data_IF_070061135083
#
_entry.id   IF_070061135083
#
_cell.length_a   1.000
_cell.length_b   1.000
_cell.length_c   1.000
_cell.angle_alpha   90.00
_cell.angle_beta   90.00
_cell.angle_gamma   90.00
#
_symmetry.space_group_name_H-M   'P 1'
#
loop_
_entity.id
_entity.type
_entity.pdbx_description
1 polymer ?
#
# COMPACT_ATOMS: atom_id res chain seq x y z
N UNK A 1 3.61 -9.10 25.24
CA UNK A 1 3.11 -7.76 24.88
C UNK A 1 4.12 -6.57 24.26
N UNK A 2 4.18 -5.98 23.12
CA UNK A 2 5.34 -5.25 22.50
C UNK A 2 5.12 -4.00 23.27
N UNK A 3 6.06 -3.42 22.86
CA UNK A 3 6.52 -1.92 23.65
C UNK A 3 5.45 -0.93 22.80
N UNK A 4 4.49 -0.03 23.32
CA UNK A 4 3.92 1.44 22.38
C UNK A 4 5.26 1.67 21.57
N UNK A 5 4.86 1.93 20.15
CA UNK A 5 5.99 2.68 19.18
C UNK A 5 6.13 3.65 19.63
N UNK A 6 7.19 4.67 19.32
CA UNK A 6 7.10 5.91 19.51
C UNK A 6 6.42 6.74 18.35
N UNK A 7 6.00 7.78 18.91
CA UNK A 7 4.27 8.74 17.97
C UNK A 7 5.38 9.80 17.10
N UNK A 8 6.35 10.25 18.14
CA UNK A 8 7.62 10.86 16.89
C UNK A 8 8.37 10.23 15.90
N UNK A 9 8.38 9.20 15.91
CA UNK A 9 9.53 7.83 14.86
C UNK A 9 8.16 7.69 13.96
N UNK A 10 6.86 7.74 14.19
CA UNK A 10 6.02 7.06 13.84
C UNK A 10 5.20 8.26 12.89
N UNK A 11 5.15 9.65 13.24
CA UNK A 11 5.09 10.99 12.17
C UNK A 11 6.20 10.53 11.66
N UNK A 12 7.44 10.92 11.72
CA UNK A 12 8.26 11.29 10.81
C UNK A 12 8.55 10.18 9.23
N UNK A 13 8.31 9.21 9.78
CA UNK A 13 7.96 7.66 8.87
C UNK A 13 6.94 7.86 8.27
N UNK A 14 5.47 8.52 8.58
CA UNK A 14 4.13 8.85 7.93
C UNK A 14 4.77 10.16 6.64
N UNK A 15 5.44 11.09 7.32
CA UNK A 15 5.45 12.19 6.35
C UNK A 15 6.67 11.78 5.04
N UNK A 16 7.86 10.96 5.68
CA UNK A 16 8.27 10.95 4.74
C UNK A 16 7.75 9.94 3.58
N UNK A 17 6.59 9.14 4.09
CA UNK A 17 5.76 7.81 3.76
C UNK A 17 5.01 8.65 2.32
N UNK A 18 4.37 9.99 2.64
CA UNK A 18 3.78 10.93 1.70
C UNK A 18 4.21 11.31 0.44
N UNK A 19 5.74 11.53 0.84
CA UNK A 19 6.57 12.30 -0.39
C UNK A 19 6.67 10.81 -1.35
N UNK A 20 7.16 9.90 -0.41
CA UNK A 20 7.25 8.31 -1.70
C UNK A 20 5.95 8.26 -1.94
N UNK A 21 4.41 8.38 -1.43
CA UNK A 21 3.39 8.14 -2.60
C UNK A 21 3.14 9.38 -3.74
N UNK A 22 3.05 10.25 -3.15
CA UNK A 22 3.63 11.62 -3.90
C UNK A 22 4.33 10.85 -5.72
N UNK A 23 4.90 10.70 -5.30
CA UNK A 23 6.45 10.02 -6.59
C UNK A 23 5.25 8.59 -7.31
N UNK A 24 4.72 7.70 -6.16
CA UNK A 24 3.88 6.66 -6.94
C UNK A 24 2.34 7.04 -7.46
N UNK A 25 2.08 7.95 -7.15
CA UNK A 25 0.99 9.19 -7.75
C UNK A 25 1.24 9.38 -9.23
N UNK A 26 2.71 10.01 -9.35
CA UNK A 26 2.73 10.40 -10.68
C UNK A 26 3.61 9.24 -11.19
N UNK A 27 4.38 8.01 -10.43
CA UNK A 27 4.17 7.18 -11.60
C UNK A 27 3.08 6.31 -11.99
N UNK A 28 1.70 6.19 -11.33
CA UNK A 28 0.67 5.68 -11.90
C UNK A 28 -0.42 6.26 -12.45
N UNK A 29 -0.55 7.84 -12.56
CA UNK A 29 -1.07 8.30 -13.74
C UNK A 29 -0.29 8.21 -14.98
N UNK A 30 1.16 7.59 -15.21
CA UNK A 30 1.57 6.80 -16.48
C UNK A 30 1.99 5.75 -16.98
N UNK A 31 1.35 5.36 -15.95
CA UNK A 31 1.96 3.41 -15.92
C UNK A 31 1.01 3.31 -15.23
N UNK A 32 0.55 1.41 -15.77
CA UNK A 32 -0.77 0.91 -15.00
C UNK A 32 -0.12 0.31 -13.72
N UNK A 33 1.07 -0.06 -13.74
CA UNK A 33 1.86 -0.77 -12.46
C UNK A 33 3.32 -0.18 -12.07
N UNK A 34 3.85 -0.88 -11.37
CA UNK A 34 4.96 0.27 -11.27
C UNK A 34 5.93 0.02 -11.69
N UNK A 35 5.84 -1.15 -12.40
CA UNK A 35 7.18 -1.35 -13.36
C UNK A 35 6.53 -1.28 -15.06
N UNK A 36 5.57 -0.88 -15.50
CA UNK A 36 4.73 -1.04 -16.66
C UNK A 36 3.44 -1.32 -16.35
N UNK A 37 2.98 -2.01 -17.97
CA UNK A 37 1.84 -2.22 -18.10
C UNK A 37 1.35 -3.43 -17.67
N UNK A 38 1.91 -4.09 -16.93
CA UNK A 38 1.74 -5.97 -16.42
C UNK A 38 2.06 -5.56 -15.09
N UNK A 39 1.32 -6.60 -14.09
CA UNK A 39 1.08 -6.78 -12.86
C UNK A 39 2.36 -7.47 -12.64
N UNK A 40 3.55 -7.40 -11.88
CA UNK A 40 4.80 -7.91 -11.64
C UNK A 40 5.16 -7.88 -10.26
N UNK A 41 6.15 -8.65 -9.87
CA UNK A 41 7.37 -8.64 -8.48
C UNK A 41 6.93 -7.32 -7.74
N UNK A 42 7.15 -6.33 -8.73
CA UNK A 42 7.52 -4.51 -7.94
C UNK A 42 6.15 -4.25 -7.61
N UNK A 43 4.75 -5.16 -7.70
CA UNK A 43 3.90 -4.72 -7.43
C UNK A 43 3.14 -5.48 -6.21
N UNK A 44 3.63 -7.34 -6.15
CA UNK A 44 3.22 -8.02 -5.66
C UNK A 44 4.23 -7.65 -4.25
N UNK A 45 5.52 -7.50 -3.95
CA UNK A 45 6.02 -7.16 -2.91
C UNK A 45 5.62 -6.28 -2.19
N UNK A 46 4.53 -5.49 -2.17
CA UNK A 46 3.77 -4.16 -1.72
C UNK A 46 2.76 -4.58 -1.17
N UNK A 47 1.90 -5.87 -1.00
CA UNK A 47 0.37 -6.18 -0.48
C UNK A 47 0.28 -6.54 0.75
N UNK A 48 1.76 -7.27 1.42
CA UNK A 48 1.61 -7.58 2.63
C UNK A 48 1.59 -6.30 3.72
N UNK A 49 2.46 -5.23 3.10
CA UNK A 49 2.60 -4.04 3.90
C UNK A 49 1.85 -2.91 3.88
N UNK A 50 1.36 -3.03 2.65
CA UNK A 50 -0.27 -1.66 2.32
C UNK A 50 -0.87 -2.06 3.21
N UNK A 51 -1.60 -3.58 2.94
CA UNK A 51 -2.90 -4.05 3.56
C UNK A 51 -2.59 -3.77 4.93
N UNK A 52 -1.44 -3.99 5.91
CA UNK A 52 -1.10 -3.59 6.97
C UNK A 52 -1.36 -2.35 6.90
N UNK A 53 -0.90 -1.49 6.47
CA UNK A 53 -0.57 -0.04 6.79
C UNK A 53 -2.30 0.45 6.89
N UNK A 54 -3.14 -0.27 5.62
CA UNK A 54 -4.30 0.67 5.46
C UNK A 54 -5.85 -0.16 6.18
N UNK A 55 -5.68 -1.05 6.75
CA UNK A 55 -6.45 -1.90 7.77
C UNK A 55 -6.52 -1.64 9.19
N UNK A 56 -5.48 -2.40 9.56
CA UNK A 56 -4.90 -2.85 10.70
C UNK A 56 -3.90 -1.80 11.76
N UNK A 57 -2.90 -0.24 10.62
CA UNK A 57 -2.43 0.52 11.64
C UNK A 57 -3.13 1.76 11.51
N UNK A 58 -4.44 2.20 10.66
CA UNK A 58 -5.38 3.39 10.94
C UNK A 58 -4.67 4.49 10.00
N UNK A 59 -3.72 4.08 8.95
CA UNK A 59 -2.69 4.99 7.96
C UNK A 59 -3.42 4.88 6.63
N UNK A 60 -4.21 4.01 6.20
CA UNK A 60 -5.08 4.34 4.91
C UNK A 60 -5.58 5.30 4.38
N UNK A 61 -5.37 6.48 4.96
CA UNK A 61 -5.46 7.65 4.15
C UNK A 61 -4.40 8.19 3.29
N UNK A 62 -3.50 7.64 3.67
CA UNK A 62 -1.85 7.72 2.64
C UNK A 62 -1.82 6.84 1.54
N UNK A 63 -2.86 6.36 1.25
CA UNK A 63 -3.39 5.22 0.20
C UNK A 63 -4.58 5.98 -0.39
N UNK A 64 -5.70 5.82 0.55
CA UNK A 64 -6.76 6.23 0.09
C UNK A 64 -6.92 7.54 -0.95
N UNK A 65 -6.27 8.76 0.15
CA UNK A 65 -6.42 10.08 -0.72
C UNK A 65 -6.12 10.37 -1.98
N UNK A 66 -4.99 9.31 -2.29
CA UNK A 66 -4.13 9.62 -3.60
C UNK A 66 -5.06 8.44 -4.56
N UNK A 67 -5.64 9.29 -5.97
CA UNK A 67 -6.31 8.70 -6.71
C UNK A 67 -6.00 7.32 -7.54
N UNK A 68 -4.62 7.73 -7.73
CA UNK A 68 -3.57 6.81 -8.29
C UNK A 68 -3.37 5.59 -8.03
N UNK A 69 -2.79 5.96 -6.70
CA UNK A 69 -2.31 4.87 -5.52
C UNK A 69 -3.44 3.92 -5.18
N UNK A 70 -4.31 4.59 -4.92
CA UNK A 70 -5.72 4.08 -4.51
C UNK A 70 -6.41 3.02 -5.65
N UNK A 71 -6.53 3.79 -6.57
CA UNK A 71 -7.07 2.74 -8.15
C UNK A 71 -6.09 1.23 -8.14
N UNK A 72 -4.70 1.28 -7.88
CA UNK A 72 -3.62 0.75 -8.23
C UNK A 72 -3.71 -0.34 -7.15
N UNK A 73 -3.98 -0.14 -5.80
CA UNK A 73 -4.29 -0.48 -4.41
C UNK A 73 -5.37 -1.47 -4.35
N UNK A 74 -6.78 -1.43 -5.12
CA UNK A 74 -8.17 -2.21 -5.45
C UNK A 74 -7.93 -2.90 -6.29
N UNK A 75 -7.12 -2.84 -7.77
CA UNK A 75 -6.44 -3.10 -8.89
C UNK A 75 -6.00 -4.67 -8.04
N UNK A 76 -4.76 -4.41 -7.51
CA UNK A 76 -3.96 -5.37 -6.94
C UNK A 76 -4.47 -6.68 -5.71
N UNK A 77 -5.34 -5.41 -4.81
CA UNK A 77 -5.73 -5.99 -3.93
C UNK A 77 -7.21 -7.05 -3.91
N UNK A 78 -7.41 -6.81 -5.43
CA UNK A 78 -8.85 -7.69 -5.59
C UNK A 78 -8.32 -8.90 -6.08
N UNK A 79 -7.09 -8.84 -6.48
CA UNK A 79 -6.77 -10.10 -7.10
C UNK A 79 -7.20 -11.13 -7.00
N UNK A 80 -7.38 -12.44 -7.55
CA UNK A 80 -8.01 -13.86 -6.83
C UNK A 80 -6.79 -14.83 -5.98
N UNK A 81 -5.75 -14.36 -6.27
CA UNK A 81 -4.16 -15.03 -5.39
C UNK A 81 -4.22 -14.67 -3.93
N UNK A 82 -4.12 -13.17 -4.30
CA UNK A 82 -4.29 -12.36 -2.79
C UNK A 82 -5.55 -12.76 -2.15
N UNK A 83 -6.64 -12.69 -2.49
CA UNK A 83 -7.94 -12.68 -1.80
C UNK A 83 -7.55 -13.88 -0.89
N UNK A 84 -7.38 -15.45 -2.01
CA UNK A 84 -7.33 -16.85 -1.60
C UNK A 84 -6.32 -16.59 -0.38
N UNK A 85 -5.18 -15.77 0.12
CA UNK A 85 -4.19 -15.71 0.88
C UNK A 85 -4.48 -15.21 2.29
N UNK A 86 -5.65 -13.90 1.72
CA UNK A 86 -6.19 -13.22 2.95
C UNK A 86 -6.94 -14.32 3.80
N UNK A 87 -7.96 -15.11 3.04
CA UNK A 87 -9.30 -16.05 3.71
C UNK A 87 -8.15 -17.06 4.26
N UNK A 88 -7.00 -17.53 3.84
CA UNK A 88 -5.74 -18.51 4.41
C UNK A 88 -5.34 -17.70 5.52
N UNK A 89 -5.20 -16.59 5.64
CA UNK A 89 -4.30 -16.25 6.82
C UNK A 89 -5.64 -15.40 8.05
N UNK A 90 -6.73 -15.82 7.67
CA UNK A 90 -8.27 -15.34 8.56
C UNK A 90 -8.26 -14.01 8.20
N UNK A 91 -7.99 -12.88 7.61
CA UNK A 91 -7.95 -11.80 6.73
C UNK A 91 -9.47 -11.69 6.29
#
# INVERSE_FOLDING_TARGET
MGQAGDPKVVQNCEQKLEEVLDIYEQRLATSKYLAGDYFSLADLSHMPAIRYLVDEVGKGHLVRERKKVNGWWEDISSRPAWKKLMELCGY
#
